data_IF_976871070574
#
_entry.id   IF_976871070574
#
_cell.length_a   1.000
_cell.length_b   1.000
_cell.length_c   1.000
_cell.angle_alpha   90.00
_cell.angle_beta   90.00
_cell.angle_gamma   90.00
#
_symmetry.space_group_name_H-M   'P 1'
#
loop_
_entity.id
_entity.type
_entity.pdbx_description
1 polymer ?
#
# COMPACT_ATOMS: atom_id res chain seq x y z
N UNK A 1 23.15 33.30 -6.69
CA UNK A 1 22.41 32.07 -8.22
C UNK A 1 21.74 31.33 -6.77
N UNK A 2 20.42 31.80 -6.53
CA UNK A 2 19.22 31.10 -5.38
C UNK A 2 19.02 29.92 -5.69
N UNK A 3 19.40 28.41 -5.38
CA UNK A 3 18.92 27.47 -5.61
C UNK A 3 17.65 27.40 -4.86
N UNK A 4 16.50 27.88 -5.47
CA UNK A 4 15.01 27.76 -5.12
C UNK A 4 14.82 26.24 -4.96
N UNK A 5 15.07 25.32 -4.31
CA UNK A 5 14.42 24.01 -4.06
C UNK A 5 13.05 23.74 -4.07
N UNK A 6 12.43 23.80 -5.53
CA UNK A 6 10.66 23.55 -5.38
C UNK A 6 10.66 22.26 -4.38
N UNK A 7 9.54 22.70 -4.03
CA UNK A 7 8.93 22.28 -2.81
C UNK A 7 7.45 21.15 -3.12
N UNK A 8 8.36 20.92 -4.48
CA UNK A 8 7.24 19.37 -5.07
C UNK A 8 7.58 17.96 -4.62
N UNK A 9 8.43 18.09 -3.59
CA UNK A 9 8.60 16.87 -3.00
C UNK A 9 7.19 16.85 -2.17
N UNK A 10 6.18 17.74 -2.05
CA UNK A 10 5.15 16.96 -1.32
C UNK A 10 4.61 16.03 -2.05
N UNK A 11 5.17 14.88 -2.42
CA UNK A 11 4.55 13.75 -2.26
C UNK A 11 2.98 13.51 -1.58
N UNK A 12 2.80 13.89 -3.30
CA UNK A 12 1.06 13.44 -2.68
C UNK A 12 0.86 11.65 -2.19
N UNK A 13 0.39 11.89 -1.25
CA UNK A 13 -0.24 11.05 -0.21
C UNK A 13 -1.50 10.93 -1.43
N UNK A 14 -1.88 10.32 -2.42
CA UNK A 14 -3.14 10.54 -3.14
C UNK A 14 -3.90 9.63 -2.56
N UNK A 15 -4.78 10.67 -1.99
CA UNK A 15 -5.90 9.23 -0.85
C UNK A 15 -6.43 8.40 -2.24
N UNK A 16 -6.44 7.31 -1.91
CA UNK A 16 -7.45 6.74 -2.75
C UNK A 16 -7.03 6.23 -3.97
N UNK A 17 -5.67 6.27 -4.42
CA UNK A 17 -5.26 5.34 -5.70
C UNK A 17 -5.98 3.76 -5.93
N UNK A 18 -6.31 3.35 -4.74
CA UNK A 18 -6.41 1.84 -4.57
C UNK A 18 -7.49 1.44 -4.11
N UNK A 19 -9.00 1.21 -4.41
CA UNK A 19 -10.29 0.46 -4.00
C UNK A 19 -9.61 -0.71 -2.61
N UNK A 20 -9.40 -0.49 -1.67
CA UNK A 20 -8.96 -1.37 -1.20
C UNK A 20 -9.43 -2.44 -0.96
N UNK A 21 -9.85 -4.00 -1.32
CA UNK A 21 -10.38 -4.89 -1.57
C UNK A 21 -10.30 -5.49 -0.11
N UNK A 22 -9.45 -5.28 0.36
CA UNK A 22 -9.25 -5.65 2.36
C UNK A 22 -9.52 -4.44 3.04
N UNK A 23 -10.57 -4.14 3.88
CA UNK A 23 -10.55 -3.06 4.46
C UNK A 23 -9.50 -3.50 6.10
N UNK A 24 -9.40 -2.57 6.87
CA UNK A 24 -8.32 -2.91 8.18
C UNK A 24 -8.82 -3.51 9.23
N UNK A 25 -10.22 -3.35 9.12
CA UNK A 25 -10.83 -4.38 10.29
C UNK A 25 -10.69 -5.78 9.80
N UNK A 26 -10.64 -6.11 8.72
CA UNK A 26 -10.52 -7.72 8.08
C UNK A 26 -8.96 -8.00 7.95
N UNK A 27 -8.03 -6.79 8.09
CA UNK A 27 -6.59 -7.22 8.54
C UNK A 27 -6.66 -7.96 9.71
N UNK A 28 -6.99 -6.90 10.64
CA UNK A 28 -7.07 -7.30 12.18
C UNK A 28 -7.58 -8.39 12.32
N UNK A 29 -8.37 -9.05 11.92
CA UNK A 29 -9.45 -10.64 12.54
C UNK A 29 -8.27 -11.49 11.89
N UNK A 30 -8.03 -11.39 10.09
CA UNK A 30 -6.80 -12.27 9.50
C UNK A 30 -5.74 -12.51 10.74
N UNK A 31 -4.79 -11.54 11.28
CA UNK A 31 -3.61 -11.49 11.60
C UNK A 31 -4.27 -12.25 13.08
N UNK A 32 -5.02 -11.33 13.68
CA UNK A 32 -5.46 -12.25 14.62
C UNK A 32 -5.27 -13.63 14.82
N UNK A 33 -6.09 -14.24 14.12
CA UNK A 33 -6.46 -15.75 13.43
C UNK A 33 -5.04 -16.37 13.47
N UNK A 34 -3.82 -15.95 13.15
CA UNK A 34 -2.56 -16.80 13.14
C UNK A 34 -1.65 -16.07 14.58
N UNK A 35 -2.41 -15.90 15.33
CA UNK A 35 -1.53 -15.54 16.52
C UNK A 35 -1.05 -13.57 16.60
N UNK A 36 -1.00 -12.73 15.42
CA UNK A 36 -0.26 -11.67 15.18
C UNK A 36 -1.39 -10.52 15.76
N UNK A 37 -0.97 -10.22 16.97
CA UNK A 37 -1.95 -9.20 18.30
C UNK A 37 -1.25 -7.77 17.53
N UNK A 38 -2.34 -6.99 17.01
CA UNK A 38 -2.39 -5.71 15.87
C UNK A 38 -3.42 -4.87 16.34
N UNK A 39 -3.02 -3.60 16.62
CA UNK A 39 -4.06 -2.43 16.86
C UNK A 39 -4.49 -2.47 15.39
N UNK A 40 -5.26 -0.92 15.38
CA UNK A 40 -5.64 -0.65 13.73
C UNK A 40 -4.17 0.40 13.31
N UNK A 41 -3.74 1.15 14.02
CA UNK A 41 -2.76 1.57 12.99
C UNK A 41 -1.54 0.54 12.79
N UNK A 42 -1.27 0.08 13.47
CA UNK A 42 -0.15 -1.31 12.51
C UNK A 42 -0.80 -2.65 11.61
N UNK A 43 -2.18 -2.38 12.03
CA UNK A 43 -2.57 -3.21 10.39
C UNK A 43 -3.25 -2.18 9.62
N UNK A 44 -3.30 -1.11 9.28
CA UNK A 44 -2.85 0.06 8.63
C UNK A 44 -1.75 -0.27 7.61
N UNK A 45 -0.23 0.29 8.55
CA UNK A 45 0.55 0.01 7.95
C UNK A 45 1.43 -1.41 7.15
N UNK A 46 1.41 -2.50 7.66
CA UNK A 46 1.23 -3.54 7.14
C UNK A 46 0.26 -3.61 5.78
N UNK A 47 -0.96 -3.61 5.78
CA UNK A 47 -1.86 -3.81 4.36
C UNK A 47 -1.37 -2.71 3.32
N UNK A 48 -1.07 -1.18 4.00
CA UNK A 48 -0.04 -0.43 3.01
C UNK A 48 1.14 -0.81 2.47
N UNK A 49 1.94 -1.91 3.40
CA UNK A 49 3.03 -2.11 2.66
C UNK A 49 2.43 -3.55 1.89
N UNK A 50 1.55 -4.32 2.50
CA UNK A 50 1.51 -5.71 1.49
C UNK A 50 0.44 -5.31 -0.13
N UNK A 51 -0.04 -4.04 0.13
CA UNK A 51 -0.15 -3.23 -1.52
C UNK A 51 0.75 -2.84 -2.24
N UNK A 52 1.44 -2.24 -1.34
CA UNK A 52 2.81 -1.95 -2.10
C UNK A 52 3.98 -3.19 -2.85
N UNK A 53 3.52 -3.91 -2.20
CA UNK A 53 4.29 -5.51 -2.75
C UNK A 53 3.43 -6.21 -3.61
N UNK A 54 2.11 -6.03 -3.63
CA UNK A 54 1.13 -6.72 -4.98
C UNK A 54 1.46 -5.54 -5.68
N UNK A 55 1.23 -3.80 -5.58
CA UNK A 55 1.37 -3.54 -6.98
C UNK A 55 2.78 -3.84 -7.80
N UNK A 56 3.70 -4.05 -6.56
CA UNK A 56 5.12 -4.01 -7.71
C UNK A 56 5.48 -5.49 -8.31
N UNK A 57 4.79 -6.94 -7.63
CA UNK A 57 4.12 -7.68 -8.65
C UNK A 57 3.17 -7.75 -9.72
N UNK A 58 2.19 -7.42 -9.74
CA UNK A 58 0.97 -7.11 -10.72
C UNK A 58 1.99 -5.91 -11.98
N UNK A 59 3.04 -5.22 -11.53
CA UNK A 59 3.60 -5.04 -12.80
C UNK A 59 3.84 -5.47 -13.93
N UNK A 60 4.26 -7.46 -12.97
CA UNK A 60 5.05 -7.43 -14.34
C UNK A 60 4.29 -8.93 -14.99
N UNK A 61 3.03 -8.79 -15.16
CA UNK A 61 1.63 -9.96 -15.45
C UNK A 61 1.03 -9.43 -16.90
N UNK A 62 1.29 -7.78 -17.08
CA UNK A 62 0.51 -7.28 -17.70
C UNK A 62 1.40 -7.53 -19.22
N UNK A 63 2.64 -7.55 -18.78
CA UNK A 63 3.57 -7.93 -20.50
C UNK A 63 3.82 -9.45 -20.83
N UNK A 64 2.67 -10.24 -20.63
CA UNK A 64 2.84 -11.83 -20.71
C UNK A 64 1.29 -12.31 -21.52
N UNK A 65 0.47 -11.12 -21.89
CA UNK A 65 -0.53 -11.69 -22.58
C UNK A 65 -0.68 -11.59 -24.31
N UNK A 66 0.02 -11.70 -24.67
CA UNK A 66 0.80 -12.33 -26.33
C UNK A 66 1.43 -13.56 -26.81
N UNK A 67 0.38 -14.21 -26.71
CA UNK A 67 0.34 -15.06 -27.70
C UNK A 67 -0.83 -16.06 -27.66
#
# INVERSE_FOLDING_TARGET
MEMTYDCSYQRQMHPDLYTRKISTNTAIRILNQNDIRVNEDQAKEILNFLYLIAKTYNQHDDDNELF
#
